data_IF_834060519796
#
_entry.id   IF_834060519796
#
_cell.length_a   1.000
_cell.length_b   1.000
_cell.length_c   1.000
_cell.angle_alpha   90.00
_cell.angle_beta   90.00
_cell.angle_gamma   90.00
#
_symmetry.space_group_name_H-M   'P 1'
#
loop_
_entity.id
_entity.type
_entity.pdbx_description
1 polymer ?
#
# COMPACT_ATOMS: atom_id res chain seq x y z
N UNK A 1 -27.78 5.49 21.99
CA UNK A 1 -26.71 6.46 22.54
C UNK A 1 -25.53 5.79 21.96
N UNK A 2 -24.86 7.10 20.89
CA UNK A 2 -23.69 6.85 20.13
C UNK A 2 -22.96 8.15 20.53
N UNK A 3 -21.65 7.16 21.08
CA UNK A 3 -20.54 8.08 21.95
C UNK A 3 -19.18 8.84 20.53
N UNK A 4 -19.58 10.21 19.83
CA UNK A 4 -18.81 10.62 19.28
C UNK A 4 -17.55 10.35 19.63
N UNK A 5 -16.37 9.97 19.22
CA UNK A 5 -15.42 10.25 19.72
C UNK A 5 -14.30 11.09 19.52
N UNK A 6 -14.31 12.00 20.13
CA UNK A 6 -13.50 13.32 19.28
C UNK A 6 -12.10 13.28 19.84
N UNK A 7 -11.66 12.99 18.75
CA UNK A 7 -9.89 13.10 19.08
C UNK A 7 -9.44 14.64 19.57
N UNK A 8 -9.04 14.62 20.71
CA UNK A 8 -8.23 16.05 20.72
C UNK A 8 -6.78 15.71 20.24
N UNK A 9 -6.17 16.85 19.19
CA UNK A 9 -4.86 16.78 19.21
C UNK A 9 -4.18 17.72 20.23
N UNK A 10 -3.77 17.04 21.17
CA UNK A 10 -3.09 17.75 22.32
C UNK A 10 -1.61 17.65 21.07
N UNK A 11 -1.24 19.23 20.97
CA UNK A 11 0.41 19.71 20.65
C UNK A 11 0.75 20.25 21.72
N UNK A 12 1.38 19.41 22.16
CA UNK A 12 2.41 19.31 23.22
C UNK A 12 4.35 20.28 22.57
N UNK A 13 4.05 21.50 22.60
CA UNK A 13 5.38 21.94 22.46
C UNK A 13 6.40 22.50 23.49
N UNK A 14 7.57 21.50 23.05
CA UNK A 14 8.07 21.43 24.49
C UNK A 14 9.73 21.16 23.90
N UNK A 15 10.71 22.42 24.22
CA UNK A 15 11.96 21.81 24.19
C UNK A 15 12.65 21.71 23.58
N UNK A 16 14.16 23.17 23.57
CA UNK A 16 15.51 23.02 22.60
C UNK A 16 16.32 21.98 23.16
N UNK A 17 17.13 21.08 22.01
CA UNK A 17 18.26 20.52 22.31
C UNK A 17 18.64 20.78 21.19
N UNK A 18 19.97 21.17 21.26
CA UNK A 18 20.87 20.93 20.17
C UNK A 18 21.91 20.27 19.88
N UNK A 19 22.08 20.24 18.45
CA UNK A 19 22.95 19.08 18.47
C UNK A 19 23.09 18.65 16.77
N UNK A 20 23.84 19.25 15.92
CA UNK A 20 24.30 19.13 14.63
C UNK A 20 23.34 19.32 13.14
N UNK A 21 24.05 20.29 12.40
CA UNK A 21 22.69 20.59 11.53
C UNK A 21 23.02 19.65 10.32
N UNK A 22 22.68 18.52 10.57
CA UNK A 22 22.28 17.62 9.63
C UNK A 22 20.88 18.34 9.17
N UNK A 23 20.91 18.11 7.37
CA UNK A 23 19.21 18.74 7.14
C UNK A 23 18.27 17.62 7.60
N UNK A 24 17.03 18.16 7.53
CA UNK A 24 15.95 17.51 8.51
C UNK A 24 15.87 16.03 7.94
N UNK A 25 15.26 14.99 7.98
CA UNK A 25 15.01 13.72 7.13
C UNK A 25 13.67 14.17 6.39
N UNK A 26 13.97 13.79 5.12
CA UNK A 26 13.06 13.90 4.13
C UNK A 26 12.38 12.27 4.31
N UNK A 27 10.69 12.31 4.19
CA UNK A 27 10.11 11.03 3.76
C UNK A 27 9.96 10.38 2.99
N UNK A 28 10.24 9.01 2.37
CA UNK A 28 9.84 8.82 0.94
C UNK A 28 8.43 9.01 0.62
N UNK A 29 8.99 9.53 -0.72
CA UNK A 29 7.62 9.84 -1.92
C UNK A 29 7.39 8.51 -3.11
N UNK A 30 6.07 8.06 -2.87
CA UNK A 30 5.76 7.05 -3.94
C UNK A 30 5.31 8.23 -5.28
N UNK A 31 6.28 7.73 -6.57
CA UNK A 31 6.43 8.19 -7.27
C UNK A 31 5.62 7.53 -8.51
N UNK A 32 5.32 6.60 -8.01
CA UNK A 32 4.25 5.33 -9.17
C UNK A 32 3.63 4.65 -8.45
N UNK A 33 2.24 3.92 -8.52
CA UNK A 33 1.92 3.03 -8.00
C UNK A 33 1.28 3.49 -6.34
N UNK A 34 0.81 2.58 -5.98
CA UNK A 34 0.89 0.68 -5.98
C UNK A 34 -0.29 0.33 -6.96
N UNK A 35 0.21 -0.66 -8.21
CA UNK A 35 -0.87 -0.36 -8.88
C UNK A 35 -0.16 -2.00 -9.61
N UNK A 36 -1.28 -2.89 -10.73
CA UNK A 36 -1.12 -3.81 -11.42
C UNK A 36 0.19 -3.14 -12.38
N UNK A 37 1.20 -3.63 -12.90
CA UNK A 37 1.96 -3.35 -13.93
C UNK A 37 1.02 -3.44 -15.18
N UNK A 38 1.48 -2.20 -15.67
CA UNK A 38 1.12 -1.93 -17.24
C UNK A 38 -0.61 -2.27 -17.46
N UNK A 39 -1.24 -1.91 -16.24
CA UNK A 39 -2.78 -1.83 -16.13
C UNK A 39 -3.26 -0.01 -17.06
N UNK A 40 -4.55 -0.33 -17.52
CA UNK A 40 -5.01 1.21 -17.52
C UNK A 40 -5.59 1.87 -16.01
N UNK A 41 -5.89 3.08 -16.15
CA UNK A 41 -6.89 3.86 -15.38
C UNK A 41 -7.78 3.70 -15.73
N UNK A 42 -8.85 2.46 -14.97
CA UNK A 42 -10.03 2.08 -15.59
C UNK A 42 -10.85 2.66 -14.12
N UNK A 43 -11.90 3.40 -15.02
CA UNK A 43 -12.94 3.76 -13.75
C UNK A 43 -13.71 2.66 -13.97
N UNK A 44 -14.36 2.08 -12.13
CA UNK A 44 -14.88 1.05 -11.88
C UNK A 44 -13.71 -0.40 -11.39
N UNK A 45 -12.32 0.52 -11.51
CA UNK A 45 -11.82 -0.61 -11.12
C UNK A 45 -11.32 -1.92 -11.78
N UNK A 46 -10.32 -2.67 -11.77
CA UNK A 46 -9.46 -3.52 -12.30
C UNK A 46 -10.12 -5.16 -12.19
N UNK A 47 -9.92 -5.69 -13.60
CA UNK A 47 -10.60 -7.03 -13.50
C UNK A 47 -9.59 -8.05 -13.59
N UNK A 48 -9.45 -9.10 -12.85
CA UNK A 48 -8.31 -9.89 -13.37
C UNK A 48 -9.38 -11.63 -12.64
N UNK A 49 -9.26 -12.65 -13.51
CA UNK A 49 -9.20 -14.30 -13.21
C UNK A 49 -8.83 -14.18 -12.01
N UNK A 50 -9.00 -15.22 -11.47
CA UNK A 50 -8.54 -16.31 -10.44
C UNK A 50 -7.73 -16.80 -10.69
N UNK A 51 -6.26 -17.06 -9.79
CA UNK A 51 -4.69 -17.95 -10.33
C UNK A 51 -4.41 -16.89 -11.23
N UNK A 52 -4.27 -15.89 -11.73
CA UNK A 52 -3.94 -15.06 -12.46
C UNK A 52 -2.69 -14.08 -11.39
N UNK A 53 -1.34 -14.66 -11.90
CA UNK A 53 -0.38 -13.88 -11.14
C UNK A 53 -0.15 -12.19 -12.14
N UNK A 54 -0.21 -11.33 -11.09
CA UNK A 54 0.05 -9.87 -11.29
C UNK A 54 0.57 -9.68 -10.41
N UNK A 55 2.20 -8.99 -11.69
CA UNK A 55 3.24 -8.27 -11.58
C UNK A 55 3.11 -6.81 -11.12
N UNK A 56 2.99 -6.61 -9.38
CA UNK A 56 2.92 -4.99 -8.87
C UNK A 56 3.87 -4.15 -9.76
N UNK A 57 4.08 -2.96 -9.19
CA UNK A 57 4.11 -1.45 -10.03
C UNK A 57 4.42 -1.00 -8.65
N UNK A 58 5.13 -0.33 -7.93
CA UNK A 58 5.83 0.84 -7.19
C UNK A 58 6.95 1.35 -7.44
N UNK A 59 7.24 2.23 -7.52
CA UNK A 59 8.73 3.14 -7.41
C UNK A 59 8.76 4.50 -6.27
N UNK A 60 9.59 4.36 -5.55
CA UNK A 60 9.67 5.10 -4.24
C UNK A 60 10.79 5.84 -4.63
N UNK A 61 11.40 7.57 -3.84
CA UNK A 61 12.44 7.84 -3.71
C UNK A 61 12.51 8.75 -2.07
N UNK A 62 13.42 8.61 -2.08
CA UNK A 62 13.62 9.13 -0.89
C UNK A 62 14.81 10.60 -1.45
N UNK A 63 14.80 11.65 -0.75
CA UNK A 63 15.99 12.69 -1.04
C UNK A 63 17.24 12.41 -0.26
N UNK A 64 16.78 11.54 1.08
CA UNK A 64 18.41 11.15 2.11
C UNK A 64 19.45 10.54 1.65
N UNK A 65 18.92 9.49 0.81
CA UNK A 65 18.58 8.06 0.12
C UNK A 65 19.19 7.29 1.13
N UNK A 66 18.03 7.06 2.32
CA UNK A 66 17.88 6.17 3.42
C UNK A 66 17.34 4.72 2.38
N UNK A 67 17.35 3.67 3.28
CA UNK A 67 17.23 2.51 3.06
C UNK A 67 15.90 2.51 3.48
N UNK A 68 14.75 1.95 2.50
CA UNK A 68 13.79 1.62 2.26
C UNK A 68 12.86 0.53 2.14
N UNK A 69 11.82 0.04 2.87
CA UNK A 69 11.82 -1.18 3.45
C UNK A 69 9.83 -1.09 2.94
N UNK A 70 9.24 -2.07 3.02
CA UNK A 70 8.05 -2.07 1.97
C UNK A 70 7.36 -3.16 3.29
N UNK A 71 6.11 -3.07 3.35
CA UNK A 71 5.07 -4.00 3.92
C UNK A 71 3.29 -3.87 3.19
N UNK A 72 4.30 -4.92 2.17
CA UNK A 72 2.35 -5.23 1.40
C UNK A 72 0.96 -5.92 2.05
N UNK A 73 0.29 -5.78 2.32
CA UNK A 73 -0.73 -5.85 2.80
C UNK A 73 -2.05 -6.10 1.86
N UNK A 74 -3.15 -6.83 2.11
CA UNK A 74 -4.80 -6.74 1.43
C UNK A 74 -6.01 -6.63 2.35
N UNK A 75 -6.86 -5.80 1.83
CA UNK A 75 -8.22 -5.91 2.34
C UNK A 75 -9.01 -6.60 1.41
N UNK A 76 -10.45 -7.04 2.07
CA UNK A 76 -10.09 -7.76 3.25
C UNK A 76 -9.22 -8.40 3.26
N UNK A 77 -8.87 -8.65 4.83
CA UNK A 77 -7.31 -9.50 4.93
C UNK A 77 -7.34 -10.89 4.69
N UNK A 78 -8.94 -11.76 4.94
CA UNK A 78 -9.13 -12.97 4.23
C UNK A 78 -9.36 -12.76 2.89
N UNK A 79 -8.99 -12.26 1.92
CA UNK A 79 -9.71 -12.46 0.52
C UNK A 79 -8.93 -13.46 -0.13
N UNK A 80 -7.51 -13.96 1.12
CA UNK A 80 -7.03 -15.19 0.49
C UNK A 80 -5.76 -15.16 -0.72
N UNK A 81 -5.34 -14.02 -1.00
CA UNK A 81 -4.31 -13.32 -2.41
C UNK A 81 -3.01 -13.90 -1.80
N UNK A 82 -2.26 -14.05 -2.70
CA UNK A 82 -0.76 -14.46 -2.17
C UNK A 82 0.54 -13.50 -2.89
N UNK A 83 1.43 -12.53 -2.06
CA UNK A 83 2.01 -12.02 -2.55
C UNK A 83 2.91 -13.25 -2.82
N UNK A 84 4.28 -13.11 -4.01
CA UNK A 84 5.53 -13.33 -3.85
C UNK A 84 6.18 -13.32 -2.79
N UNK A 85 6.58 -11.68 -2.24
CA UNK A 85 7.11 -11.30 -1.18
C UNK A 85 6.83 -10.45 -0.94
N UNK A 86 5.97 -9.95 0.31
CA UNK A 86 5.64 -8.76 0.92
C UNK A 86 6.37 -7.81 1.29
N UNK A 87 8.16 -8.16 1.19
CA UNK A 87 8.92 -6.99 1.82
C UNK A 87 9.47 -6.45 0.23
N UNK A 88 9.25 -6.67 -0.60
CA UNK A 88 9.96 -5.99 -1.72
C UNK A 88 9.20 -5.40 -2.35
N UNK A 89 9.85 -3.81 -3.14
CA UNK A 89 8.89 -3.21 -3.77
C UNK A 89 8.22 -3.42 -4.77
N UNK A 90 8.95 -4.28 -5.75
CA UNK A 90 7.52 -5.22 -7.01
C UNK A 90 7.11 -6.47 -6.83
N UNK A 91 6.43 -6.99 -5.86
CA UNK A 91 6.25 -8.27 -5.63
C UNK A 91 5.42 -9.01 -7.04
N UNK A 92 4.75 -10.10 -7.15
CA UNK A 92 4.13 -10.61 -7.56
C UNK A 92 3.14 -10.98 -6.91
N UNK A 93 1.49 -10.71 -7.06
CA UNK A 93 0.90 -10.97 -6.27
C UNK A 93 -0.30 -11.77 -7.13
N UNK A 94 -0.98 -12.81 -6.73
CA UNK A 94 -1.65 -13.91 -7.16
C UNK A 94 -3.19 -14.07 -6.96
N UNK A 95 -3.92 -13.93 -7.77
CA UNK A 95 -5.16 -13.53 -7.51
C UNK A 95 -5.87 -14.46 -7.09
N UNK A 96 -6.74 -14.56 -5.41
CA UNK A 96 -7.14 -15.59 -5.22
C UNK A 96 -8.51 -16.35 -5.74
N UNK A 97 -9.57 -16.68 -4.94
CA UNK A 97 -10.92 -17.16 -5.85
C UNK A 97 -11.66 -16.09 -5.42
N UNK A 98 -12.75 -15.90 -6.20
CA UNK A 98 -13.57 -14.77 -6.13
C UNK A 98 -14.08 -14.64 -4.71
N UNK A 99 -14.86 -13.38 -3.81
CA UNK A 99 -15.18 -13.22 -2.83
C UNK A 99 -16.64 -13.74 -2.85
N UNK A 100 -16.90 -14.07 -1.85
CA UNK A 100 -18.83 -14.24 -1.38
C UNK A 100 -19.84 -13.11 -2.29
N UNK A 101 -19.00 -12.09 -2.02
CA UNK A 101 -19.81 -10.39 -2.80
C UNK A 101 -19.03 -10.11 -3.88
N UNK A 102 -19.35 -10.85 -5.05
CA UNK A 102 -18.39 -10.42 -6.35
C UNK A 102 -18.46 -8.71 -6.39
N UNK A 103 -19.62 -8.04 -5.69
CA UNK A 103 -19.17 -6.71 -6.34
C UNK A 103 -18.10 -6.10 -5.01
N UNK A 104 -17.65 -6.95 -3.96
CA UNK A 104 -16.47 -6.62 -2.89
C UNK A 104 -15.37 -6.12 -4.10
N UNK A 105 -14.67 -5.29 -3.86
CA UNK A 105 -12.93 -4.83 -4.26
C UNK A 105 -12.62 -5.37 -3.27
N UNK A 106 -10.94 -5.77 -3.81
CA UNK A 106 -9.88 -6.05 -3.40
C UNK A 106 -9.38 -5.18 -3.10
N UNK A 107 -8.78 -4.75 -2.18
CA UNK A 107 -7.31 -3.60 -1.82
C UNK A 107 -5.87 -3.63 -1.88
N UNK A 108 -4.78 -3.23 -2.48
CA UNK A 108 -4.04 -4.19 -1.89
C UNK A 108 -2.93 -2.69 -1.49
N UNK A 109 -2.27 -2.99 0.05
CA UNK A 109 -2.01 -1.68 0.26
C UNK A 109 -0.09 -2.08 0.67
N UNK A 110 0.63 -1.01 0.11
CA UNK A 110 2.00 -1.09 0.92
C UNK A 110 2.49 -0.30 2.05
N UNK A 111 3.18 -0.36 2.70
CA UNK A 111 3.55 0.35 3.76
C UNK A 111 4.85 0.84 2.95
N UNK A 112 5.51 2.08 3.23
CA UNK A 112 7.00 2.28 2.78
C UNK A 112 7.62 2.87 4.04
N UNK A 113 8.53 3.05 4.45
CA UNK A 113 9.03 3.44 5.34
C UNK A 113 10.51 3.21 4.88
N UNK A 114 11.26 4.26 5.84
CA UNK A 114 12.59 4.76 5.82
C UNK A 114 13.66 4.49 7.00
N UNK A 115 12.30 4.49 8.08
CA UNK A 115 13.08 3.66 9.40
C UNK A 115 14.11 5.27 9.87
N UNK A 116 13.67 6.61 9.39
CA UNK A 116 14.53 7.63 10.18
C UNK A 116 12.88 8.71 9.94
N UNK A 117 11.77 8.44 9.96
CA UNK A 117 10.84 9.29 10.80
C UNK A 117 9.80 8.99 9.39
N UNK A 118 9.78 8.67 8.26
CA UNK A 118 8.68 8.98 7.49
C UNK A 118 8.37 7.31 7.55
N UNK A 119 6.79 7.37 7.05
CA UNK A 119 5.56 6.28 6.64
C UNK A 119 5.09 6.77 5.62
N UNK A 120 5.23 5.96 4.32
CA UNK A 120 3.82 6.34 3.84
C UNK A 120 2.67 4.92 4.10
N UNK A 121 1.74 5.35 2.92
CA UNK A 121 0.27 4.15 2.91
C UNK A 121 0.05 4.42 1.48
N UNK A 122 0.82 3.42 0.27
CA UNK A 122 0.13 3.57 -0.99
C UNK A 122 -1.33 2.48 -0.99
N UNK A 123 -2.19 2.59 -1.88
CA UNK A 123 -3.08 1.93 -2.56
C UNK A 123 -3.53 1.59 -3.53
N UNK A 124 -3.41 0.69 -3.89
CA UNK A 124 -4.42 0.02 -4.99
C UNK A 124 -5.05 0.48 -5.43
N UNK A 125 -6.11 0.53 -7.22
CA UNK A 125 -6.96 0.83 -7.50
C UNK A 125 -7.65 -0.43 -7.35
N UNK A 126 -9.51 -0.21 -6.92
CA UNK A 126 -9.54 -1.42 -6.38
C UNK A 126 -9.95 -2.51 -7.52
N UNK A 127 -9.51 -3.77 -7.05
CA UNK A 127 -9.59 -5.31 -7.79
C UNK A 127 -10.67 -6.05 -7.48
N UNK A 128 -11.31 -6.69 -8.97
CA UNK A 128 -12.31 -7.46 -9.08
C UNK A 128 -11.91 -8.51 -9.12
N UNK A 129 -12.20 -9.88 -8.25
CA UNK A 129 -11.83 -11.19 -9.05
C UNK A 129 -13.09 -12.41 -9.73
N UNK A 130 -12.67 -12.45 -11.05
CA UNK A 130 -13.41 -13.32 -11.73
C UNK A 130 -13.28 -14.96 -11.98
N UNK A 131 -14.12 -15.58 -12.13
CA UNK A 131 -14.01 -16.96 -11.90
C UNK A 131 -13.54 -17.73 -13.01
N UNK A 132 -12.64 -18.63 -12.98
CA UNK A 132 -11.78 -18.88 -13.82
C UNK A 132 -13.17 -19.67 -15.37
N UNK A 133 -12.99 -19.19 -16.51
CA UNK A 133 -13.89 -19.40 -17.37
C UNK A 133 -13.19 -21.07 -17.56
N UNK A 134 -13.91 -22.08 -17.69
CA UNK A 134 -13.79 -23.46 -17.85
C UNK A 134 -13.25 -23.31 -19.66
#
# INVERSE_FOLDING_TARGET
MSRSRSFMFALLALGLGSVGCGEPNHQPVITAGPRPLGSPSTPGGLKFEEGTVIQLQLEVTDADNDEIFFRWTQNPSNAGGVFSDPSIATPTWTAPAPLENPNQPIYLYVEVEDHNGGVLLGQSPPLFILPKQQ
#
